data_IF_051605264130
#
_entry.id   IF_051605264130
#
_cell.length_a   1.000
_cell.length_b   1.000
_cell.length_c   1.000
_cell.angle_alpha   90.00
_cell.angle_beta   90.00
_cell.angle_gamma   90.00
#
_symmetry.space_group_name_H-M   'P 1'
#
loop_
_entity.id
_entity.type
_entity.pdbx_description
1 polymer ?
#
# COMPACT_ATOMS: atom_id res chain seq x y z
N UNK A 1 0.72 51.15 66.77
CA UNK A 1 -0.09 51.44 65.65
C UNK A 1 0.21 50.74 64.65
N UNK A 2 -1.14 50.01 63.98
CA UNK A 2 -0.96 48.91 63.26
C UNK A 2 -2.23 49.62 62.15
N UNK A 3 -1.53 49.26 60.96
CA UNK A 3 -2.34 50.40 59.49
C UNK A 3 -3.10 49.61 59.02
N UNK A 4 -4.22 49.37 59.22
CA UNK A 4 -5.18 48.81 58.56
C UNK A 4 -5.57 48.74 57.24
N UNK A 5 -4.56 47.93 56.21
CA UNK A 5 -4.74 48.09 54.90
C UNK A 5 -6.19 47.17 53.90
N UNK A 6 -7.23 47.42 54.31
CA UNK A 6 -7.90 46.76 53.47
C UNK A 6 -8.14 47.11 52.36
N UNK A 7 -8.23 46.52 51.49
CA UNK A 7 -8.12 46.32 49.72
C UNK A 7 -8.83 47.33 49.35
N UNK A 8 -9.08 48.15 48.52
CA UNK A 8 -10.13 48.51 48.40
C UNK A 8 -11.22 48.05 47.10
N UNK A 9 -12.43 48.38 47.36
CA UNK A 9 -13.43 48.16 46.58
C UNK A 9 -13.39 48.11 45.06
N UNK A 10 -12.78 49.46 44.52
CA UNK A 10 -12.11 48.84 43.19
C UNK A 10 -10.86 47.80 42.60
N UNK A 11 -10.37 47.25 43.69
CA UNK A 11 -9.48 45.99 43.56
C UNK A 11 -10.45 44.94 43.75
N UNK A 12 -11.31 44.66 44.10
CA UNK A 12 -12.26 43.68 44.27
C UNK A 12 -13.21 43.02 43.33
N UNK A 13 -13.71 44.32 42.28
CA UNK A 13 -14.08 44.02 41.46
C UNK A 13 -13.58 43.82 40.09
N UNK A 14 -12.34 44.13 39.84
CA UNK A 14 -11.15 43.42 39.05
C UNK A 14 -11.15 42.07 39.06
N UNK A 15 -11.36 40.91 39.77
CA UNK A 15 -11.16 39.77 39.89
C UNK A 15 -11.76 38.87 39.61
N UNK A 16 -13.33 39.38 39.48
CA UNK A 16 -14.49 38.70 39.45
C UNK A 16 -15.18 39.20 37.98
N UNK A 17 -14.06 39.88 36.91
CA UNK A 17 -14.24 39.58 35.88
C UNK A 17 -14.16 38.24 35.34
N UNK A 18 -14.89 37.52 34.88
CA UNK A 18 -15.37 36.25 34.18
C UNK A 18 -14.60 36.46 32.31
N UNK A 19 -13.00 35.71 32.94
CA UNK A 19 -11.93 35.74 31.51
C UNK A 19 -13.20 35.06 30.48
N UNK A 20 -13.51 35.88 29.44
CA UNK A 20 -14.16 35.60 28.32
C UNK A 20 -13.02 33.96 28.04
N UNK A 21 -13.38 33.11 27.39
CA UNK A 21 -12.58 32.38 26.85
C UNK A 21 -12.03 32.86 25.49
N UNK A 22 -10.63 32.58 25.11
CA UNK A 22 -10.32 33.01 23.95
C UNK A 22 -10.52 32.32 23.23
N UNK A 23 -11.67 33.18 22.37
CA UNK A 23 -12.47 32.87 21.17
C UNK A 23 -10.89 31.89 20.42
N UNK A 24 -10.71 31.16 20.03
CA UNK A 24 -9.16 30.68 19.12
C UNK A 24 -9.52 31.15 18.04
N UNK A 25 -9.51 31.85 16.91
CA UNK A 25 -9.47 32.06 16.02
C UNK A 25 -10.31 31.00 14.71
N UNK A 26 -11.57 30.71 14.33
CA UNK A 26 -12.32 29.43 13.45
C UNK A 26 -10.95 29.50 11.91
N UNK A 27 -10.60 30.44 12.05
CA UNK A 27 -9.43 31.40 10.65
C UNK A 27 -8.62 29.83 10.32
N UNK A 28 -7.91 29.33 11.11
CA UNK A 28 -6.68 28.02 11.03
C UNK A 28 -7.32 27.05 10.61
N UNK A 29 -9.01 26.62 9.96
CA UNK A 29 -9.24 24.93 9.34
C UNK A 29 -9.28 25.46 7.83
N UNK A 30 -8.21 25.96 7.25
CA UNK A 30 -7.89 26.01 5.82
C UNK A 30 -7.30 24.65 5.94
N UNK A 31 -8.74 23.40 5.74
CA UNK A 31 -8.18 22.60 4.86
C UNK A 31 -7.55 22.45 3.39
N UNK A 32 -6.61 22.17 3.24
CA UNK A 32 -5.84 22.50 1.94
C UNK A 32 -6.48 21.27 0.73
N UNK A 33 -7.71 22.14 0.33
CA UNK A 33 -8.57 21.07 -0.30
C UNK A 33 -7.76 20.57 -2.00
N UNK A 34 -6.69 21.03 -2.49
CA UNK A 34 -6.18 20.15 -2.99
C UNK A 34 -4.75 18.92 -2.14
N UNK A 35 -5.27 18.66 -1.51
CA UNK A 35 -4.50 17.23 -0.76
C UNK A 35 -5.09 16.23 -0.88
N UNK A 36 -6.56 16.31 -0.48
CA UNK A 36 -7.20 14.92 -0.65
C UNK A 36 -7.50 14.04 -1.94
N UNK A 37 -7.65 15.23 -3.36
CA UNK A 37 -7.88 14.91 -4.75
C UNK A 37 -6.15 14.53 -5.28
N UNK A 38 -5.10 14.52 -4.90
CA UNK A 38 -3.54 14.00 -5.07
C UNK A 38 -3.78 12.51 -4.74
N UNK A 39 -4.08 12.30 -3.60
CA UNK A 39 -3.81 11.28 -2.85
C UNK A 39 -4.72 10.36 -3.70
N UNK A 40 -6.03 10.57 -3.51
CA UNK A 40 -7.01 9.66 -4.33
C UNK A 40 -6.41 9.48 -5.95
N UNK A 41 -6.22 10.67 -6.79
CA UNK A 41 -5.52 10.14 -7.89
C UNK A 41 -4.77 9.05 -8.08
N UNK A 42 -4.11 9.38 -6.98
CA UNK A 42 -2.44 8.40 -6.70
C UNK A 42 -3.10 6.99 -6.45
N UNK A 43 -4.17 6.48 -5.28
CA UNK A 43 -4.69 5.64 -5.01
C UNK A 43 -5.65 5.10 -6.25
N UNK A 44 -5.74 5.73 -7.47
CA UNK A 44 -7.06 5.58 -8.15
C UNK A 44 -5.83 4.66 -9.58
N UNK A 45 -4.84 5.58 -9.56
CA UNK A 45 -3.67 4.92 -10.50
C UNK A 45 -3.01 4.07 -10.06
N UNK A 46 -2.42 3.70 -8.74
CA UNK A 46 -1.66 2.54 -7.74
C UNK A 46 -2.76 1.23 -8.31
N UNK A 47 -4.10 1.25 -8.19
CA UNK A 47 -5.18 0.59 -8.18
C UNK A 47 -5.84 -0.05 -9.54
N UNK A 48 -5.24 1.09 -10.53
CA UNK A 48 -5.31 0.73 -12.15
C UNK A 48 -3.59 -0.24 -12.51
N UNK A 49 -2.98 0.21 -11.96
CA UNK A 49 -1.86 -0.57 -12.40
C UNK A 49 -1.80 -2.31 -12.08
N UNK A 50 -2.03 -2.33 -10.65
CA UNK A 50 -2.44 -3.55 -9.92
C UNK A 50 -3.18 -4.69 -11.02
N UNK A 51 -4.54 -4.09 -11.06
CA UNK A 51 -5.50 -4.66 -11.63
C UNK A 51 -4.85 -4.80 -13.43
N UNK A 52 -4.27 -3.97 -14.03
CA UNK A 52 -3.62 -4.14 -15.17
C UNK A 52 -2.89 -5.06 -15.44
N UNK A 53 -1.84 -5.33 -14.53
CA UNK A 53 -0.60 -6.49 -14.02
C UNK A 53 -1.29 -7.94 -14.17
N UNK A 54 -2.34 -7.73 -13.14
CA UNK A 54 -3.46 -9.00 -12.92
C UNK A 54 -4.07 -9.37 -14.24
N UNK A 55 -4.65 -8.63 -15.16
CA UNK A 55 -5.41 -9.09 -16.39
C UNK A 55 -4.17 -9.63 -17.86
N UNK A 56 -2.85 -8.93 -17.49
CA UNK A 56 -1.65 -9.17 -18.54
C UNK A 56 -1.51 -10.68 -18.06
N UNK A 57 -1.21 -10.19 -16.43
CA UNK A 57 -0.62 -12.09 -16.15
C UNK A 57 -1.25 -13.00 -16.58
N UNK A 58 -2.82 -13.01 -16.18
CA UNK A 58 -3.65 -13.43 -16.48
C UNK A 58 -3.83 -14.41 -18.13
N UNK A 59 -4.29 -13.17 -18.67
CA UNK A 59 -3.85 -13.63 -20.47
C UNK A 59 -2.76 -13.88 -20.66
N UNK A 60 -1.38 -13.76 -20.28
CA UNK A 60 -0.32 -14.96 -20.62
C UNK A 60 0.19 -15.87 -20.32
N UNK A 61 -0.76 -15.89 -18.77
CA UNK A 61 -0.99 -17.50 -18.23
C UNK A 61 -1.70 -18.27 -19.30
N UNK A 62 -2.87 -18.02 -19.82
CA UNK A 62 -3.73 -18.54 -20.64
C UNK A 62 -2.89 -18.88 -21.99
N UNK A 63 -2.40 -17.87 -22.50
CA UNK A 63 -1.90 -18.21 -24.24
C UNK A 63 -0.69 -18.60 -24.12
N UNK A 64 -0.08 -18.21 -23.53
CA UNK A 64 1.81 -18.14 -23.76
C UNK A 64 2.31 -19.27 -22.70
N UNK A 65 2.34 -18.36 -21.30
CA UNK A 65 3.69 -19.12 -20.14
C UNK A 65 3.13 -21.03 -20.38
N UNK A 66 1.99 -21.78 -20.74
CA UNK A 66 2.28 -22.94 -20.66
C UNK A 66 3.24 -23.43 -21.44
N UNK A 67 3.09 -23.19 -23.05
CA UNK A 67 4.32 -23.45 -23.85
C UNK A 67 5.63 -22.76 -23.71
N UNK A 68 5.52 -21.55 -23.05
CA UNK A 68 7.21 -21.06 -23.17
C UNK A 68 7.42 -21.43 -21.63
N UNK A 69 7.26 -21.40 -20.57
CA UNK A 69 7.50 -21.96 -19.57
C UNK A 69 7.49 -23.63 -18.61
N UNK A 70 6.22 -24.07 -19.50
CA UNK A 70 5.72 -25.62 -18.91
C UNK A 70 5.92 -26.72 -19.92
N UNK A 71 6.41 -26.73 -20.91
CA UNK A 71 6.31 -27.69 -21.84
C UNK A 71 6.07 -28.79 -21.81
N UNK A 72 4.75 -29.60 -21.86
CA UNK A 72 4.16 -30.60 -22.11
C UNK A 72 3.71 -31.14 -22.99
N UNK A 73 3.84 -32.80 -23.20
CA UNK A 73 3.12 -33.31 -24.14
C UNK A 73 1.35 -32.76 -23.90
N UNK A 74 0.94 -32.17 -23.25
CA UNK A 74 -0.57 -32.71 -22.85
C UNK A 74 -0.59 -31.02 -22.49
N UNK A 75 -1.21 -29.93 -24.06
CA UNK A 75 -1.65 -28.70 -24.17
C UNK A 75 -2.14 -28.40 -22.23
N UNK A 76 -3.13 -29.28 -21.78
CA UNK A 76 -4.10 -28.74 -20.87
C UNK A 76 -2.79 -28.99 -19.60
N UNK A 77 -1.83 -29.56 -19.11
CA UNK A 77 -1.05 -29.78 -18.32
C UNK A 77 -0.50 -28.55 -18.33
N UNK A 78 0.47 -28.07 -19.04
CA UNK A 78 0.90 -26.66 -19.77
C UNK A 78 0.65 -25.65 -19.21
N UNK A 79 -1.14 -25.56 -19.21
CA UNK A 79 -2.09 -24.40 -19.12
C UNK A 79 -2.26 -24.19 -17.79
N UNK A 80 -2.68 -25.33 -17.13
CA UNK A 80 -3.08 -25.88 -15.55
C UNK A 80 -1.42 -25.20 -14.96
N UNK A 81 -0.36 -25.92 -15.02
CA UNK A 81 0.69 -25.12 -14.23
C UNK A 81 1.20 -23.66 -14.49
N UNK A 82 0.83 -23.09 -15.38
CA UNK A 82 0.97 -21.59 -15.52
C UNK A 82 -0.03 -21.12 -14.97
N UNK A 83 -1.80 -21.52 -14.60
CA UNK A 83 -2.54 -20.90 -13.92
C UNK A 83 -2.15 -21.33 -12.47
N UNK A 84 -1.23 -22.18 -12.04
CA UNK A 84 -0.76 -22.65 -10.87
C UNK A 84 0.45 -21.60 -10.07
N UNK A 85 1.31 -20.74 -10.75
CA UNK A 85 1.92 -19.80 -11.26
C UNK A 85 1.33 -18.62 -10.29
N UNK A 86 0.12 -18.43 -10.95
CA UNK A 86 -1.05 -17.41 -10.54
C UNK A 86 -1.29 -17.45 -9.12
N UNK A 87 -1.88 -18.84 -8.74
CA UNK A 87 -2.43 -19.26 -7.18
C UNK A 87 -1.20 -18.70 -6.58
N UNK A 88 -0.21 -19.19 -7.04
CA UNK A 88 0.80 -18.34 -5.72
C UNK A 88 1.14 -17.49 -5.69
N UNK A 89 0.83 -16.70 -6.35
CA UNK A 89 1.02 -14.80 -6.22
C UNK A 89 -0.27 -14.55 -5.33
N UNK A 90 -1.10 -15.00 -5.06
CA UNK A 90 -2.37 -15.18 -4.07
C UNK A 90 -1.67 -15.83 -2.96
N UNK A 91 -1.46 -16.77 -3.02
CA UNK A 91 -0.64 -17.05 -1.37
C UNK A 91 0.35 -16.37 -0.95
N UNK A 92 1.18 -15.90 -1.75
CA UNK A 92 1.98 -14.89 -0.84
C UNK A 92 1.12 -13.50 -0.60
N UNK A 93 0.13 -12.82 -0.65
CA UNK A 93 -0.20 -11.86 -0.61
C UNK A 93 -0.23 -11.62 0.92
N UNK A 94 -0.65 -12.81 1.81
CA UNK A 94 -0.64 -12.15 3.35
C UNK A 94 0.62 -12.27 4.36
N UNK A 95 1.41 -12.85 3.48
CA UNK A 95 2.61 -12.65 4.00
C UNK A 95 3.72 -11.20 3.51
N UNK A 96 2.78 -10.75 2.34
CA UNK A 96 3.82 -9.34 2.21
C UNK A 96 2.49 -8.22 2.91
N UNK A 97 1.03 -8.44 3.36
CA UNK A 97 0.50 -7.43 4.23
C UNK A 97 1.58 -7.38 5.84
N UNK A 98 1.76 -8.85 6.10
CA UNK A 98 2.57 -8.82 7.44
C UNK A 98 4.03 -8.30 7.54
N UNK A 99 4.63 -8.54 6.09
CA UNK A 99 6.18 -8.35 6.12
C UNK A 99 5.93 -6.17 6.15
N UNK A 100 5.21 -5.48 4.85
CA UNK A 100 5.27 -4.46 4.86
C UNK A 100 4.64 -3.78 5.68
N UNK A 101 3.25 -4.42 6.43
CA UNK A 101 2.44 -4.16 7.32
C UNK A 101 3.91 -3.30 8.92
N UNK A 102 4.68 -4.23 9.22
CA UNK A 102 5.82 -3.64 10.04
C UNK A 102 6.79 -3.29 9.79
N UNK A 103 6.78 -2.98 8.17
CA UNK A 103 7.85 -2.32 7.35
C UNK A 103 7.31 -0.78 7.66
N UNK A 104 5.79 -1.28 7.39
CA UNK A 104 5.44 0.50 6.68
C UNK A 104 5.58 1.13 8.31
N UNK A 105 5.00 0.51 9.51
CA UNK A 105 5.10 1.08 10.90
C UNK A 105 7.09 1.86 11.30
N UNK A 106 7.94 1.48 10.39
CA UNK A 106 9.26 1.54 11.12
C UNK A 106 10.03 2.46 10.07
N UNK A 107 9.41 2.60 8.52
CA UNK A 107 9.79 3.84 7.54
C UNK A 107 8.95 4.72 7.24
N UNK A 108 7.95 4.51 7.78
CA UNK A 108 6.74 5.25 7.64
C UNK A 108 5.83 4.54 6.21
N UNK A 109 4.56 4.45 6.09
CA UNK A 109 3.24 4.07 5.32
C UNK A 109 3.95 4.47 4.18
N UNK A 110 3.81 6.26 3.85
CA UNK A 110 4.37 6.26 2.23
C UNK A 110 5.54 5.83 1.64
N UNK A 111 6.53 5.72 2.20
CA UNK A 111 8.03 5.00 1.88
C UNK A 111 7.46 3.50 1.46
N UNK A 112 6.66 2.94 2.28
CA UNK A 112 6.56 1.28 2.52
C UNK A 112 5.54 1.38 1.12
N UNK A 113 4.81 1.83 1.03
CA UNK A 113 3.70 1.92 -0.40
C UNK A 113 4.49 1.72 -1.77
N UNK A 114 5.35 3.23 -1.66
CA UNK A 114 6.40 3.40 -2.90
C UNK A 114 7.06 2.08 -3.27
N UNK A 115 7.38 1.64 -2.23
CA UNK A 115 8.73 0.35 -2.42
C UNK A 115 8.24 -0.44 -3.03
N UNK A 116 6.65 -0.94 -2.47
CA UNK A 116 5.77 -2.06 -3.38
C UNK A 116 5.67 -2.13 -4.27
N UNK A 117 5.00 -0.46 -4.83
CA UNK A 117 4.82 -0.36 -6.24
C UNK A 117 5.94 -0.19 -7.53
N UNK A 118 7.32 0.41 -7.04
CA UNK A 118 8.27 0.03 -7.29
C UNK A 118 9.07 -1.32 -7.89
N UNK A 119 8.91 -2.24 -6.31
CA UNK A 119 9.20 -4.03 -6.07
C UNK A 119 7.84 -4.73 -7.83
N UNK A 120 6.77 -4.57 -7.30
CA UNK A 120 6.01 -5.05 -8.44
C UNK A 120 6.40 -4.45 -9.69
N UNK A 121 6.71 -3.12 -9.77
CA UNK A 121 6.58 -2.92 -11.27
C UNK A 121 8.15 -3.76 -11.94
N UNK A 122 8.97 -3.50 -11.36
CA UNK A 122 10.19 -4.21 -11.47
C UNK A 122 10.25 -5.75 -11.60
N UNK A 123 9.48 -5.96 -11.07
CA UNK A 123 9.06 -7.96 -11.04
C UNK A 123 8.45 -8.14 -12.60
N UNK A 124 7.20 -7.10 -12.49
CA UNK A 124 6.38 -7.29 -14.24
C UNK A 124 7.36 -7.20 -15.34
N UNK A 125 8.82 -6.43 -15.45
CA UNK A 125 9.57 -6.15 -16.21
C UNK A 125 10.36 -7.03 -16.62
N UNK A 126 11.18 -7.86 -15.20
CA UNK A 126 11.02 -9.23 -15.13
C UNK A 126 10.90 -10.16 -15.86
N UNK A 127 9.37 -10.35 -15.51
CA UNK A 127 8.56 -11.64 -16.29
C UNK A 127 8.61 -11.41 -17.31
N UNK A 128 8.47 -10.21 -17.88
CA UNK A 128 8.77 -9.97 -19.60
C UNK A 128 9.90 -9.76 -20.12
N UNK A 129 10.79 -10.08 -19.39
CA UNK A 129 12.56 -10.54 -19.76
C UNK A 129 13.04 -11.85 -19.58
N UNK A 130 12.07 -12.51 -18.92
CA UNK A 130 12.17 -13.94 -18.59
C UNK A 130 13.00 -14.41 -19.73
N UNK A 131 13.40 -15.68 -19.81
CA UNK A 131 14.17 -16.33 -20.56
C UNK A 131 13.35 -17.37 -20.74
N UNK A 132 12.70 -18.21 -22.30
CA UNK A 132 12.05 -19.17 -22.24
C UNK A 132 12.30 -20.53 -21.77
N UNK A 133 11.42 -21.12 -21.47
CA UNK A 133 12.13 -22.94 -21.22
C UNK A 133 13.26 -23.95 -22.05
N UNK A 134 13.05 -23.65 -23.40
CA UNK A 134 13.84 -23.93 -24.51
C UNK A 134 15.48 -22.92 -24.35
N UNK A 135 16.13 -22.24 -23.31
CA UNK A 135 17.23 -21.59 -23.23
C UNK A 135 17.63 -21.70 -21.84
N UNK A 136 16.88 -21.88 -21.05
CA UNK A 136 17.45 -21.88 -19.38
C UNK A 136 16.80 -23.05 -18.85
N UNK A 137 16.14 -24.12 -19.72
CA UNK A 137 15.65 -24.98 -18.78
C UNK A 137 15.03 -24.74 -17.61
N UNK A 138 14.89 -25.92 -16.46
CA UNK A 138 13.93 -25.71 -15.59
C UNK A 138 14.08 -24.50 -14.59
N UNK A 139 15.27 -23.52 -14.88
CA UNK A 139 15.18 -22.55 -14.13
C UNK A 139 14.20 -21.03 -14.55
N UNK A 140 13.79 -21.37 -15.42
CA UNK A 140 12.64 -20.31 -16.34
C UNK A 140 11.46 -20.67 -15.62
N UNK A 141 10.70 -21.50 -15.18
CA UNK A 141 9.53 -22.18 -14.51
C UNK A 141 9.96 -21.88 -12.79
N UNK A 142 11.21 -22.01 -12.31
CA UNK A 142 11.59 -21.56 -10.96
C UNK A 142 11.55 -20.12 -10.70
N UNK A 143 11.71 -19.13 -12.09
CA UNK A 143 12.38 -17.86 -11.82
C UNK A 143 11.00 -16.81 -11.93
N UNK A 144 10.13 -17.33 -12.58
CA UNK A 144 8.96 -17.04 -12.90
C UNK A 144 7.56 -17.32 -11.28
N UNK A 145 7.61 -18.46 -11.13
CA UNK A 145 7.51 -18.34 -9.49
C UNK A 145 7.61 -17.55 -8.80
N UNK A 146 9.34 -17.40 -8.68
CA UNK A 146 9.78 -16.46 -7.69
C UNK A 146 9.75 -15.25 -7.89
N UNK A 147 9.38 -14.37 -8.97
CA UNK A 147 8.80 -13.51 -9.52
C UNK A 147 6.99 -13.12 -9.05
N UNK A 148 6.51 -14.56 -9.34
CA UNK A 148 5.00 -14.18 -8.50
C UNK A 148 4.79 -14.24 -7.28
N UNK A 149 6.13 -14.79 -6.73
CA UNK A 149 5.57 -14.49 -5.10
C UNK A 149 6.13 -13.54 -4.67
N UNK A 150 7.64 -12.35 -5.17
CA UNK A 150 7.56 -11.15 -5.08
C UNK A 150 6.45 -10.03 -5.49
N UNK A 151 5.72 -10.02 -6.58
CA UNK A 151 4.82 -9.50 -6.66
C UNK A 151 3.25 -9.99 -5.87
N UNK A 152 3.13 -10.91 -5.89
CA UNK A 152 2.32 -11.33 -4.40
C UNK A 152 2.88 -10.38 -3.15
N UNK A 153 3.94 -10.71 -2.27
CA UNK A 153 4.12 -10.30 -1.83
C UNK A 153 4.03 -8.53 -1.87
N UNK A 154 4.77 -8.06 -3.00
CA UNK A 154 4.26 -6.38 -3.12
C UNK A 154 2.68 -5.98 -3.25
N UNK A 155 1.94 -6.77 -3.41
CA UNK A 155 0.74 -5.93 -3.49
C UNK A 155 -0.14 -6.69 -2.23
N UNK A 156 0.43 -7.34 -1.64
CA UNK A 156 -0.17 -7.83 -0.28
C UNK A 156 0.41 -6.49 0.91
N UNK A 157 1.35 -5.98 0.91
CA UNK A 157 1.95 -5.25 1.39
C UNK A 157 1.04 -3.59 1.10
N UNK A 158 0.35 -4.14 0.12
CA UNK A 158 -0.38 -2.19 -0.45
C UNK A 158 -1.75 -2.44 0.60
N UNK A 159 -2.45 -3.65 0.22
CA UNK A 159 -3.55 -3.96 0.69
C UNK A 159 -3.36 -3.94 2.25
N UNK A 160 -2.40 -4.50 2.96
CA UNK A 160 -1.84 -4.25 4.89
C UNK A 160 -2.47 -2.95 4.84
N UNK A 161 -1.35 -1.75 4.52
CA UNK A 161 -1.40 -0.58 4.50
C UNK A 161 -2.53 0.02 4.22
N UNK A 162 -3.72 -0.29 3.54
CA UNK A 162 -4.99 0.63 3.27
C UNK A 162 -5.68 -0.19 4.36
N UNK A 163 -5.81 -1.21 4.63
CA UNK A 163 -6.86 -1.96 6.04
C UNK A 163 -6.67 -1.54 7.08
N UNK A 164 -5.20 -1.56 7.15
CA UNK A 164 -4.73 -0.59 8.57
C UNK A 164 -5.17 0.81 8.54
N UNK A 165 -4.93 1.49 8.03
CA UNK A 165 -5.70 3.14 7.42
C UNK A 165 -6.85 3.39 7.97
N UNK A 166 -7.53 2.29 6.94
CA UNK A 166 -9.32 2.91 7.16
C UNK A 166 -9.70 1.84 8.83
N UNK A 167 -9.08 1.09 9.64
CA UNK A 167 -8.83 0.87 11.25
C UNK A 167 -8.77 2.02 12.06
N UNK A 168 -8.01 2.72 11.46
CA UNK A 168 -7.42 3.97 12.15
C UNK A 168 -7.97 4.85 12.40
N UNK A 169 -9.22 5.28 11.22
CA UNK A 169 -10.31 6.01 11.18
C UNK A 169 -11.65 6.09 11.10
N UNK A 170 -11.75 4.26 11.49
CA UNK A 170 -13.39 3.91 11.77
C UNK A 170 -13.58 4.88 12.93
N UNK A 171 -14.94 5.60 13.54
CA UNK A 171 -15.43 6.05 14.31
C UNK A 171 -15.80 4.86 15.79
#
# INVERSE_FOLDING_TARGET
MAGDKTPSRAARQRETRPRHPKELPVSSIQHTTRQPVRAAAAAFIGTMIEWYDFYIYATAAALVFGELYFPSHDPFVSTMASFATFAVGFFARPLGGIVFGHLGDKIGRKKALMTTLMMMGVATVCVGLLPSYTKVGLLAPVLLVLLRVVQGIAVGGEWGGAVLMAGEHAP
#
